data_IF_451871784741
#
_entry.id   IF_451871784741
#
_cell.length_a   1.000
_cell.length_b   1.000
_cell.length_c   1.000
_cell.angle_alpha   90.00
_cell.angle_beta   90.00
_cell.angle_gamma   90.00
#
_symmetry.space_group_name_H-M   'P 1'
#
loop_
_entity.id
_entity.type
_entity.pdbx_description
1 polymer ?
#
# COMPACT_ATOMS: atom_id res chain seq x y z
N UNK A 1 4.90 6.45 12.69
CA UNK A 1 4.41 7.27 12.16
C UNK A 1 2.85 7.10 12.48
N UNK A 2 2.55 8.25 12.71
CA UNK A 2 0.94 8.23 13.13
C UNK A 2 0.01 8.83 11.77
N UNK A 3 -0.93 8.21 11.84
CA UNK A 3 -2.27 8.72 10.78
C UNK A 3 -3.02 9.59 11.70
N UNK A 4 -3.67 10.82 11.40
CA UNK A 4 -4.63 11.28 12.06
C UNK A 4 -5.60 11.77 10.57
N UNK A 5 -6.81 11.54 11.00
CA UNK A 5 -8.29 11.96 10.41
C UNK A 5 -9.19 12.84 10.85
N UNK A 6 -9.41 13.66 9.81
CA UNK A 6 -10.22 14.94 10.75
C UNK A 6 -11.67 15.11 9.52
N UNK A 7 -12.57 15.20 10.03
CA UNK A 7 -13.95 15.34 9.41
C UNK A 7 -14.12 15.17 8.20
N UNK A 8 -13.67 13.42 7.65
CA UNK A 8 -13.51 13.50 6.44
C UNK A 8 -14.86 12.44 5.89
N UNK A 9 -15.35 13.42 4.87
CA UNK A 9 -16.11 13.32 3.67
C UNK A 9 -15.74 12.61 2.63
N UNK A 10 -16.14 11.57 1.60
CA UNK A 10 -15.53 11.23 0.90
C UNK A 10 -17.16 10.93 -0.39
N UNK A 11 -17.39 11.41 -1.51
CA UNK A 11 -18.37 11.45 -2.60
C UNK A 11 -18.12 10.80 -3.60
N UNK A 12 -18.92 10.04 -4.20
CA UNK A 12 -18.44 9.38 -5.77
C UNK A 12 -18.98 9.24 -6.59
N UNK A 13 -19.27 9.99 -7.40
CA UNK A 13 -20.15 10.31 -8.49
C UNK A 13 -21.60 10.45 -8.04
N UNK A 14 -21.32 11.55 -6.75
CA UNK A 14 -22.63 12.57 -6.39
C UNK A 14 -23.18 11.86 -5.30
N UNK A 15 -22.46 10.14 -4.84
CA UNK A 15 -22.94 9.89 -3.99
C UNK A 15 -21.80 9.59 -2.75
N UNK A 16 -22.49 10.21 -1.60
CA UNK A 16 -21.74 9.87 0.25
C UNK A 16 -21.38 8.93 0.10
N UNK A 17 -19.88 8.25 0.64
CA UNK A 17 -19.83 6.84 0.99
C UNK A 17 -18.93 6.84 1.80
N UNK A 18 -18.67 7.90 2.54
CA UNK A 18 -17.94 7.88 3.89
C UNK A 18 -18.42 9.46 4.27
N UNK A 19 -18.75 9.66 5.47
CA UNK A 19 -18.83 10.84 6.46
C UNK A 19 -18.75 11.24 7.58
N UNK A 20 -18.27 12.11 7.79
CA UNK A 20 -17.79 12.52 9.13
C UNK A 20 -16.93 11.90 9.51
N UNK A 21 -15.82 11.35 9.42
CA UNK A 21 -14.71 10.22 10.13
C UNK A 21 -14.14 11.09 10.49
N UNK A 22 -14.10 10.85 12.19
CA UNK A 22 -12.43 11.43 12.71
C UNK A 22 -12.09 9.87 13.41
N UNK A 23 -10.58 10.06 13.30
CA UNK A 23 -9.61 8.70 13.56
C UNK A 23 -8.33 9.13 13.69
N UNK A 24 -7.42 8.61 15.04
CA UNK A 24 -6.47 8.63 15.33
C UNK A 24 -5.50 7.25 15.40
N UNK A 25 -4.33 6.82 14.75
CA UNK A 25 -3.78 6.12 14.67
C UNK A 25 -1.91 6.66 15.10
N UNK A 26 -1.88 5.90 16.32
CA UNK A 26 -0.72 6.21 17.17
C UNK A 26 0.52 5.92 16.14
N UNK A 27 1.47 5.86 16.29
CA UNK A 27 3.23 5.41 16.08
C UNK A 27 2.90 3.61 16.58
N UNK A 28 2.80 2.77 16.10
CA UNK A 28 2.72 1.34 16.34
C UNK A 28 1.32 0.80 16.50
N UNK A 29 0.48 1.54 16.80
CA UNK A 29 -1.05 0.97 17.19
C UNK A 29 -1.15 0.43 16.10
N UNK A 30 -1.94 -0.67 16.68
CA UNK A 30 -2.80 -1.84 15.89
C UNK A 30 -4.07 -1.29 15.55
N UNK A 31 -5.17 -0.65 14.86
CA UNK A 31 -6.52 -0.38 14.80
C UNK A 31 -7.14 -1.30 13.83
N UNK A 32 -8.65 -1.89 14.25
CA UNK A 32 -9.43 -2.81 13.20
C UNK A 32 -10.44 -1.83 13.31
N UNK A 33 -10.70 -1.51 11.75
CA UNK A 33 -11.95 -1.09 11.12
C UNK A 33 -12.93 -1.84 10.72
N UNK A 34 -14.22 -2.04 11.87
CA UNK A 34 -15.39 -3.07 11.51
C UNK A 34 -16.81 -2.39 11.26
N UNK A 35 -17.24 -2.89 10.32
CA UNK A 35 -18.76 -2.35 9.69
C UNK A 35 -19.01 -3.64 8.81
N UNK A 36 -20.11 -2.83 8.23
CA UNK A 36 -20.87 -3.42 7.09
C UNK A 36 -20.29 -3.59 5.91
N UNK A 37 -20.83 -4.75 4.77
CA UNK A 37 -20.35 -4.41 3.36
C UNK A 37 -20.40 -3.35 3.13
N UNK A 38 -19.91 -2.59 2.20
CA UNK A 38 -20.36 -1.34 1.92
C UNK A 38 -20.41 -0.09 2.50
N UNK A 39 -19.90 0.08 3.75
CA UNK A 39 -19.75 0.91 4.80
C UNK A 39 -18.55 1.78 4.81
N UNK A 40 -17.52 1.58 3.48
CA UNK A 40 -16.61 2.89 3.39
C UNK A 40 -15.44 2.77 3.88
N UNK A 41 -15.01 1.34 4.36
CA UNK A 41 -14.01 1.12 5.40
C UNK A 41 -12.92 1.35 4.02
N UNK A 42 -12.61 0.38 2.93
CA UNK A 42 -11.75 0.34 1.78
C UNK A 42 -11.32 1.90 1.08
N UNK A 43 -12.71 2.23 1.76
CA UNK A 43 -12.27 3.56 0.50
C UNK A 43 -11.45 5.23 1.69
N UNK A 44 -11.40 4.93 2.78
CA UNK A 44 -10.76 5.41 3.81
C UNK A 44 -9.46 4.76 3.75
N UNK A 45 -9.66 3.47 3.90
CA UNK A 45 -8.09 2.96 3.59
C UNK A 45 -7.49 3.51 2.45
N UNK A 46 -7.68 3.67 1.56
CA UNK A 46 -7.55 3.89 0.22
C UNK A 46 -7.28 5.59 0.31
N UNK A 47 -8.13 6.36 1.13
CA UNK A 47 -8.12 7.88 1.06
C UNK A 47 -6.75 8.33 1.99
N UNK A 48 -6.23 7.68 2.77
CA UNK A 48 -5.18 7.55 3.58
C UNK A 48 -3.68 7.51 2.35
N UNK A 49 -3.92 6.43 1.05
CA UNK A 49 -2.89 5.97 0.29
C UNK A 49 -3.07 7.10 -0.54
N UNK A 50 -3.65 8.38 -1.11
CA UNK A 50 -4.41 8.68 -2.30
C UNK A 50 -4.76 8.18 -3.15
N UNK A 51 -5.41 6.57 -2.79
CA UNK A 51 -5.76 5.66 -3.81
C UNK A 51 -7.37 6.40 -4.13
N UNK A 52 -7.75 6.74 -4.36
CA UNK A 52 -9.07 6.83 -4.50
C UNK A 52 -9.06 7.19 -5.96
N UNK A 53 -10.25 6.59 -6.16
CA UNK A 53 -10.78 6.84 -8.09
C UNK A 53 -10.78 8.86 -8.39
N UNK A 54 -10.33 9.00 -9.47
CA UNK A 54 -10.69 10.20 -10.41
C UNK A 54 -11.94 11.16 -10.04
N UNK A 55 -12.68 10.33 -9.75
CA UNK A 55 -14.16 11.02 -9.80
C UNK A 55 -14.67 11.10 -8.17
N UNK A 56 -13.77 10.99 -7.21
CA UNK A 56 -14.28 10.77 -6.30
C UNK A 56 -13.82 12.26 -5.47
N UNK A 57 -14.92 13.25 -4.62
CA UNK A 57 -14.47 14.74 -4.32
C UNK A 57 -14.08 14.11 -2.76
N UNK A 58 -12.78 14.99 -2.17
CA UNK A 58 -12.89 14.31 -0.77
C UNK A 58 -12.68 15.74 -0.03
N UNK A 59 -12.77 15.84 1.29
CA UNK A 59 -12.73 16.68 2.08
C UNK A 59 -13.01 16.58 3.23
N UNK A 60 -11.81 17.63 4.10
CA UNK A 60 -11.61 17.10 5.69
C UNK A 60 -10.23 17.19 5.69
N UNK A 61 -9.35 16.51 6.69
CA UNK A 61 -8.10 16.30 6.55
C UNK A 61 -7.56 15.42 6.84
N UNK A 62 -6.19 14.72 5.95
CA UNK A 62 -5.15 13.23 6.30
C UNK A 62 -3.91 13.58 6.80
N UNK A 63 -3.61 14.02 7.84
CA UNK A 63 -2.44 13.83 8.76
C UNK A 63 -1.58 12.57 8.18
N UNK A 64 -0.51 12.29 7.25
CA UNK A 64 0.41 11.22 7.74
C UNK A 64 1.82 11.73 8.30
N UNK A 65 2.28 11.47 9.55
CA UNK A 65 3.44 11.88 10.24
C UNK A 65 3.71 13.28 9.82
N UNK A 66 2.90 14.52 9.60
CA UNK A 66 3.21 15.92 9.41
C UNK A 66 2.77 16.18 7.81
N UNK A 67 1.93 15.28 7.07
CA UNK A 67 1.89 15.72 5.69
C UNK A 67 0.55 15.46 5.38
N UNK A 68 -0.07 16.24 5.25
CA UNK A 68 -1.48 16.25 4.51
C UNK A 68 -1.82 15.38 3.50
N UNK A 69 -2.63 14.81 3.38
CA UNK A 69 -2.79 14.01 2.10
C UNK A 69 -4.15 14.80 1.16
N UNK A 70 -4.89 15.19 2.05
CA UNK A 70 -5.85 15.90 1.06
C UNK A 70 -5.57 17.10 0.54
N UNK A 71 -5.92 16.97 -1.13
CA UNK A 71 -5.12 17.99 -2.04
C UNK A 71 -3.89 17.82 -2.14
N UNK A 72 -2.92 17.28 -1.71
CA UNK A 72 -1.51 17.06 -2.12
C UNK A 72 -1.42 16.67 -3.32
N UNK A 73 -0.75 16.85 -3.94
CA UNK A 73 -0.44 16.45 -5.10
C UNK A 73 0.61 14.62 -4.90
N UNK A 74 0.05 14.02 -6.69
CA UNK A 74 0.31 12.70 -6.19
C UNK A 74 1.95 12.52 -5.84
N UNK A 75 3.01 13.34 -6.03
CA UNK A 75 4.12 13.20 -6.53
C UNK A 75 4.89 13.02 -4.72
N UNK A 76 3.80 14.40 -3.85
CA UNK A 76 3.91 14.10 -2.28
C UNK A 76 3.78 12.83 -2.11
N UNK A 77 2.66 12.30 -2.18
CA UNK A 77 2.30 11.19 -2.28
C UNK A 77 2.91 9.67 -2.26
N UNK A 78 3.13 9.91 -3.60
CA UNK A 78 4.16 9.10 -3.85
C UNK A 78 5.86 8.86 -3.26
N UNK A 79 6.37 9.91 -2.52
CA UNK A 79 7.37 9.82 -1.51
C UNK A 79 7.26 8.83 -0.69
N UNK A 80 6.06 8.72 0.05
CA UNK A 80 5.30 8.28 1.37
C UNK A 80 5.21 6.63 0.85
N UNK A 81 4.47 6.37 -0.51
CA UNK A 81 4.15 5.21 -0.39
C UNK A 81 5.17 4.15 -1.00
N UNK A 82 5.54 3.14 -0.28
CA UNK A 82 6.87 2.24 -0.69
C UNK A 82 7.79 2.28 0.20
N UNK A 83 7.61 3.71 1.07
CA UNK A 83 9.16 3.93 1.88
C UNK A 83 7.98 4.02 3.33
N UNK A 84 7.14 4.72 3.89
CA UNK A 84 6.26 4.75 4.57
C UNK A 84 5.23 4.18 5.12
N UNK A 85 4.01 3.92 4.15
CA UNK A 85 3.15 3.13 3.93
C UNK A 85 2.73 2.43 3.01
N UNK A 86 2.08 1.34 3.01
CA UNK A 86 1.76 0.37 2.17
C UNK A 86 0.55 -0.36 2.09
N UNK A 87 -0.07 -1.01 1.17
CA UNK A 87 -1.07 -1.60 1.38
C UNK A 87 -1.19 -3.03 0.72
N UNK A 88 -1.94 -4.12 1.35
CA UNK A 88 -2.40 -5.00 0.91
C UNK A 88 -3.25 -4.95 0.75
N UNK A 89 -3.82 -5.71 -0.54
CA UNK A 89 -5.12 -5.66 -1.24
C UNK A 89 -5.52 -6.86 -0.85
N UNK A 90 -7.47 -7.01 -0.89
CA UNK A 90 -8.42 -7.75 -0.61
C UNK A 90 -8.19 -9.08 -1.81
N UNK A 91 -7.72 -8.44 -3.21
CA UNK A 91 -7.27 -9.60 -4.28
C UNK A 91 -5.81 -9.70 -4.67
N UNK A 92 -5.16 -10.39 -4.13
CA UNK A 92 -3.77 -9.35 -4.53
C UNK A 92 -2.82 -10.29 -5.86
N UNK A 93 -3.84 -10.98 -6.55
CA UNK A 93 -3.40 -11.59 -7.86
C UNK A 93 -4.18 -10.05 -9.29
N UNK A 94 -4.96 -9.74 -8.37
CA UNK A 94 -5.52 -8.27 -9.44
C UNK A 94 -4.47 -7.16 -9.19
N UNK A 95 -3.52 -7.27 -7.77
CA UNK A 95 -2.75 -6.14 -7.67
C UNK A 95 -1.13 -6.24 -8.61
N UNK A 96 -1.14 -7.36 -8.71
CA UNK A 96 0.11 -7.62 -9.29
C UNK A 96 -0.01 -7.46 -10.73
N UNK A 97 1.20 -6.96 -11.24
CA UNK A 97 1.61 -6.55 -12.58
C UNK A 97 1.99 -8.28 -13.69
N UNK A 98 0.78 -8.09 -14.43
CA UNK A 98 0.93 -9.75 -14.92
C UNK A 98 2.37 -9.88 -16.26
N UNK A 99 2.54 -8.59 -16.67
CA UNK A 99 3.77 -8.50 -17.74
C UNK A 99 5.29 -8.23 -17.24
N UNK A 100 5.47 -7.92 -15.68
CA UNK A 100 6.50 -7.98 -14.99
C UNK A 100 6.65 -9.46 -13.93
N UNK A 101 7.99 -9.75 -13.94
CA UNK A 101 8.43 -11.37 -12.76
C UNK A 101 7.93 -10.38 -11.58
N UNK A 102 7.84 -11.33 -10.33
CA UNK A 102 7.65 -11.25 -8.94
C UNK A 102 9.02 -10.65 -8.34
N UNK A 103 10.24 -11.18 -8.92
CA UNK A 103 11.50 -10.40 -8.27
C UNK A 103 11.65 -8.62 -8.87
N UNK A 104 11.06 -8.39 -10.20
CA UNK A 104 11.11 -6.74 -10.25
C UNK A 104 9.62 -5.79 -9.66
N UNK A 105 8.54 -6.68 -9.45
CA UNK A 105 7.87 -6.12 -8.80
C UNK A 105 8.27 -5.33 -7.28
N UNK A 106 8.76 -7.19 -6.55
CA UNK A 106 9.10 -6.84 -5.40
C UNK A 106 10.62 -5.87 -5.23
N UNK A 107 11.56 -5.38 -6.25
CA UNK A 107 12.56 -4.64 -6.41
C UNK A 107 12.14 -3.28 -7.09
N UNK A 108 10.57 -3.36 -6.86
CA UNK A 108 10.19 -1.76 -7.38
C UNK A 108 9.89 -0.70 -6.46
N UNK A 109 9.77 -1.17 -5.19
CA UNK A 109 9.91 0.23 -3.99
C UNK A 109 11.34 0.37 -3.46
N UNK A 110 12.56 -0.34 -3.76
CA UNK A 110 14.11 -0.57 -3.51
C UNK A 110 14.45 0.30 -4.66
N UNK A 111 14.07 0.34 -5.98
CA UNK A 111 14.29 1.36 -7.37
C UNK A 111 13.86 2.92 -6.93
N UNK A 112 12.87 2.88 -6.10
CA UNK A 112 12.03 4.35 -6.29
C UNK A 112 12.54 5.05 -5.38
N UNK A 113 13.14 4.59 -4.37
CA UNK A 113 13.29 5.33 -2.56
C UNK A 113 14.48 4.92 -2.38
N UNK A 114 15.07 4.14 -3.02
CA UNK A 114 16.90 4.03 -2.17
C UNK A 114 18.45 3.53 -3.43
N UNK A 115 18.97 4.33 -3.25
CA UNK A 115 20.53 4.32 -4.06
C UNK A 115 20.97 3.14 -3.86
N UNK A 116 20.54 1.92 -4.69
CA UNK A 116 21.33 0.93 -4.37
C UNK A 116 21.72 -0.16 -6.15
N UNK A 117 23.03 -0.28 -5.61
CA UNK A 117 23.28 -1.45 -6.90
C UNK A 117 21.93 -2.22 -7.52
N UNK A 118 22.58 -2.93 -8.31
CA UNK A 118 21.76 -4.28 -8.98
C UNK A 118 21.86 -5.31 -7.78
N UNK A 119 22.99 -5.68 -7.44
CA UNK A 119 23.59 -6.74 -6.21
C UNK A 119 23.09 -6.69 -5.10
N UNK A 120 23.13 -5.47 -4.66
CA UNK A 120 22.25 -4.98 -3.04
C UNK A 120 20.90 -5.29 -3.51
N UNK A 121 20.49 -4.40 -4.30
CA UNK A 121 19.23 -5.00 -4.77
C UNK A 121 18.43 -6.02 -4.37
N UNK A 122 19.12 -6.87 -5.57
CA UNK A 122 18.83 -8.56 -5.09
C UNK A 122 18.89 -9.31 -4.30
N UNK A 123 20.02 -9.00 -3.33
CA UNK A 123 20.05 -9.33 -2.31
C UNK A 123 19.00 -9.29 -1.07
N UNK A 124 18.56 -7.67 -0.91
CA UNK A 124 17.46 -7.12 -0.49
C UNK A 124 15.88 -7.85 -0.92
N UNK A 125 15.87 -7.99 -1.86
CA UNK A 125 14.85 -9.21 -3.05
C UNK A 125 15.13 -10.49 -2.00
N UNK A 126 16.23 -11.33 -2.13
CA UNK A 126 16.21 -12.75 -1.74
C UNK A 126 15.99 -12.65 0.09
N UNK A 127 16.50 -11.60 0.36
CA UNK A 127 16.42 -11.70 1.67
C UNK A 127 14.39 -11.16 2.41
N UNK A 128 14.09 -10.45 1.44
CA UNK A 128 12.71 -10.66 1.55
C UNK A 128 11.78 -11.57 1.32
N UNK A 129 12.08 -12.50 0.54
CA UNK A 129 11.56 -13.90 0.22
C UNK A 129 11.70 -14.83 0.87
N UNK A 130 12.81 -14.72 1.59
CA UNK A 130 13.06 -15.97 2.79
C UNK A 130 12.01 -15.62 4.35
N UNK A 131 12.15 -13.83 4.63
CA UNK A 131 11.05 -13.85 5.53
C UNK A 131 10.12 -14.09 5.07
N UNK A 132 9.28 -14.23 4.55
CA UNK A 132 8.00 -14.85 3.89
C UNK A 132 7.88 -15.92 3.71
N UNK A 133 8.96 -16.86 3.63
CA UNK A 133 9.34 -18.43 3.10
C UNK A 133 8.46 -18.88 2.07
N UNK A 134 9.09 -17.47 0.81
CA UNK A 134 8.96 -18.26 -0.50
C UNK A 134 10.23 -18.69 -0.93
N UNK A 135 10.19 -19.74 -1.86
CA UNK A 135 11.41 -20.30 -2.54
C UNK A 135 12.05 -19.19 -3.41
N UNK A 136 13.56 -19.19 -3.88
CA UNK A 136 13.59 -18.31 -4.80
C UNK A 136 13.71 -19.06 -6.25
N UNK A 137 12.99 -20.43 -6.64
CA UNK A 137 12.87 -20.03 -7.76
C UNK A 137 11.14 -19.25 -8.36
N UNK A 138 10.90 -18.89 -7.54
CA UNK A 138 9.41 -18.01 -7.81
C UNK A 138 10.00 -16.69 -8.33
N UNK A 139 11.29 -16.23 -8.17
CA UNK A 139 12.04 -14.50 -8.11
C UNK A 139 11.57 -14.58 -9.80
N UNK A 140 12.00 -15.07 -11.09
CA UNK A 140 11.51 -15.42 -12.26
C UNK A 140 10.26 -15.61 -12.96
N UNK A 141 9.50 -16.18 -11.83
CA UNK A 141 8.54 -16.18 -12.58
C UNK A 141 7.35 -15.38 -12.65
N UNK A 142 6.42 -15.18 -13.53
CA UNK A 142 5.26 -14.35 -13.66
C UNK A 142 3.99 -14.56 -12.94
N UNK A 143 2.76 -13.46 -12.54
CA UNK A 143 1.94 -14.04 -11.43
C UNK A 143 0.93 -14.74 -12.20
N UNK A 144 0.71 -15.70 -13.19
CA UNK A 144 -0.22 -16.27 -13.76
C UNK A 144 0.53 -17.19 -13.89
N UNK A 145 1.91 -18.23 -13.29
CA UNK A 145 2.48 -19.26 -13.43
C UNK A 145 2.93 -19.49 -11.97
N UNK A 146 2.51 -18.72 -10.70
CA UNK A 146 2.11 -18.73 -9.36
C UNK A 146 1.06 -19.75 -8.80
N UNK A 147 1.11 -20.41 -7.84
CA UNK A 147 0.07 -20.93 -7.61
C UNK A 147 -1.11 -20.27 -6.56
N UNK A 148 -2.29 -20.96 -6.52
CA UNK A 148 -3.44 -20.06 -5.99
C UNK A 148 -3.14 -19.85 -4.47
N UNK A 149 -2.25 -20.01 -3.48
CA UNK A 149 -2.18 -19.94 -2.36
C UNK A 149 -0.90 -18.80 -2.37
N UNK A 150 0.33 -18.51 -3.08
CA UNK A 150 1.57 -17.83 -3.22
C UNK A 150 1.21 -16.06 -3.42
N UNK A 151 0.08 -15.85 -4.42
CA UNK A 151 0.15 -14.69 -4.50
C UNK A 151 -0.60 -13.46 -3.21
N UNK A 152 -0.70 -14.02 -2.54
CA UNK A 152 -1.30 -13.14 -0.63
C UNK A 152 0.37 -13.38 -0.45
N UNK A 153 1.28 -14.26 0.09
CA UNK A 153 2.62 -13.63 0.17
C UNK A 153 3.24 -12.60 -0.74
N UNK A 154 2.93 -12.60 -1.77
CA UNK A 154 4.31 -11.21 -2.18
C UNK A 154 3.45 -10.27 -2.51
N UNK A 155 1.85 -10.00 -2.37
CA UNK A 155 1.95 -8.63 -1.36
C UNK A 155 2.14 -8.93 -0.37
N UNK A 156 2.10 -9.19 0.52
CA UNK A 156 3.06 -8.72 1.78
C UNK A 156 4.68 -8.62 1.53
N UNK A 157 5.61 -8.55 0.35
CA UNK A 157 6.79 -8.07 0.52
C UNK A 157 6.51 -6.90 -0.60
N UNK A 158 5.49 -6.26 -0.86
CA UNK A 158 5.55 -5.03 -1.88
C UNK A 158 4.98 -4.01 -0.40
N UNK A 159 4.89 -4.34 1.34
CA UNK A 159 5.58 -3.57 1.47
C UNK A 159 6.10 -2.47 2.22
N UNK A 160 5.99 -1.40 2.60
CA UNK A 160 7.36 -0.54 3.32
C UNK A 160 8.33 -1.35 3.55
N UNK A 161 9.65 -1.05 3.46
CA UNK A 161 10.77 -1.79 3.37
C UNK A 161 11.65 -1.56 5.02
N UNK A 162 10.67 -0.50 5.55
CA UNK A 162 11.11 0.21 6.84
C UNK A 162 11.25 -1.14 7.93
N UNK A 163 10.71 -2.07 8.19
CA UNK A 163 10.80 -3.35 9.01
C UNK A 163 12.05 -3.84 8.53
N UNK A 164 13.03 -3.93 7.56
CA UNK A 164 13.88 -4.70 7.12
C UNK A 164 15.26 -4.08 7.44
N UNK A 165 15.68 -3.24 8.80
CA UNK A 165 16.27 -2.59 9.10
C UNK A 165 16.51 -3.38 10.74
#
# INVERSE_FOLDING_TARGET
>A
MSVSIRNLNIVINGMPIVHDVDMDIADGERVGLIGSSGSGKSMIAKSIMGLLPLSAQVSGSIDMGGTEIVGASDQAIADLRGRYVGMVFQNPSAALNPVMTVAQQVALPLRLHYDLTRDERLDRVKAMFAKVRLPEDVLNKYPHELSGGQPVSYTHLTLPTNSLV
#
